data_IF_672148280971
#
_entry.id   IF_672148280971
#
_cell.length_a   1.000
_cell.length_b   1.000
_cell.length_c   1.000
_cell.angle_alpha   90.00
_cell.angle_beta   90.00
_cell.angle_gamma   90.00
#
_symmetry.space_group_name_H-M   'P 1'
#
loop_
_entity.id
_entity.type
_entity.pdbx_description
1 polymer ?
#
# COMPACT_ATOMS: atom_id res chain seq x y z
N UNK A 1 -20.44 -6.19 -16.45
CA UNK A 1 -20.10 -5.81 -16.69
C UNK A 1 -19.55 -4.32 -16.41
N UNK A 2 -21.18 -3.70 -16.44
CA UNK A 2 -21.65 -2.58 -15.68
C UNK A 2 -21.03 -2.52 -14.77
N UNK A 3 -20.25 -3.21 -13.44
CA UNK A 3 -19.93 -2.83 -12.57
C UNK A 3 -18.37 -2.61 -12.86
N UNK A 4 -17.99 -3.11 -13.40
CA UNK A 4 -16.39 -2.31 -13.91
C UNK A 4 -16.32 -1.05 -13.91
N UNK A 5 -17.75 -0.25 -14.57
CA UNK A 5 -17.69 0.65 -14.70
C UNK A 5 -17.87 1.65 -13.48
N UNK A 6 -18.30 1.68 -12.96
CA UNK A 6 -18.84 2.13 -11.76
C UNK A 6 -17.46 2.22 -11.17
N UNK A 7 -16.95 0.56 -10.82
CA UNK A 7 -15.46 0.68 -9.74
C UNK A 7 -14.15 1.83 -10.57
N UNK A 8 -14.44 1.84 -11.33
CA UNK A 8 -13.34 2.42 -12.30
C UNK A 8 -13.72 3.66 -12.04
N UNK A 9 -14.64 4.47 -12.60
CA UNK A 9 -15.17 5.82 -12.06
C UNK A 9 -14.76 6.15 -10.33
N UNK A 10 -15.29 5.11 -9.34
CA UNK A 10 -14.87 6.00 -8.13
C UNK A 10 -12.99 5.49 -7.84
N UNK A 11 -12.88 5.09 -8.73
CA UNK A 11 -11.27 4.78 -8.39
C UNK A 11 -10.10 6.43 -9.39
N UNK A 12 -11.67 6.98 -10.64
CA UNK A 12 -10.43 7.78 -10.68
C UNK A 12 -10.78 9.42 -9.99
N UNK A 13 -12.02 9.12 -9.32
CA UNK A 13 -12.18 10.32 -8.40
C UNK A 13 -11.36 10.45 -7.37
N UNK A 14 -11.15 9.13 -6.59
CA UNK A 14 -9.83 8.97 -5.77
C UNK A 14 -8.70 9.43 -5.81
N UNK A 15 -8.43 9.16 -6.97
CA UNK A 15 -6.98 9.30 -7.26
C UNK A 15 -7.03 10.57 -7.80
N UNK A 16 -8.06 11.28 -8.11
CA UNK A 16 -7.86 12.99 -8.52
C UNK A 16 -8.46 13.40 -7.03
N UNK A 17 -8.52 12.91 -6.07
CA UNK A 17 -8.49 13.76 -4.42
C UNK A 17 -7.67 13.33 -3.86
N UNK A 18 -6.83 12.47 -4.21
CA UNK A 18 -5.91 11.65 -3.08
C UNK A 18 -4.14 11.19 -3.39
N UNK A 19 -4.17 11.16 -4.87
CA UNK A 19 -2.89 11.26 -5.23
C UNK A 19 -2.16 11.70 -4.41
N UNK A 20 -2.37 12.76 -4.71
CA UNK A 20 -1.15 14.04 -4.45
C UNK A 20 -0.78 13.47 -2.87
N UNK A 21 -1.99 13.48 -1.88
CA UNK A 21 -1.44 13.27 -0.59
C UNK A 21 -1.05 11.53 -0.19
N UNK A 22 -1.15 10.84 -1.45
CA UNK A 22 -1.00 9.28 -1.17
C UNK A 22 0.43 9.29 -1.45
N UNK A 23 1.18 10.35 -2.40
CA UNK A 23 2.42 10.39 -3.09
C UNK A 23 3.08 11.09 -1.69
N UNK A 24 2.55 11.69 -1.11
CA UNK A 24 3.47 12.10 0.28
C UNK A 24 4.05 11.67 0.96
N UNK A 25 2.41 10.61 1.42
CA UNK A 25 2.87 9.88 2.38
C UNK A 25 4.34 8.71 2.17
N UNK A 26 3.85 7.95 0.61
CA UNK A 26 4.79 7.34 0.44
C UNK A 26 6.71 7.68 0.45
N UNK A 27 6.41 8.92 -0.38
CA UNK A 27 7.49 9.78 -0.49
C UNK A 27 8.49 9.99 1.05
N UNK A 28 8.01 10.33 1.86
CA UNK A 28 8.70 10.35 3.35
C UNK A 28 8.44 9.28 3.82
N UNK A 29 8.13 8.03 3.44
CA UNK A 29 8.46 6.91 4.21
C UNK A 29 9.58 6.17 3.54
N UNK A 30 9.22 6.27 1.97
CA UNK A 30 10.45 5.45 1.47
C UNK A 30 11.36 6.12 0.76
N UNK A 31 11.33 7.91 1.09
CA UNK A 31 12.56 8.23 1.09
C UNK A 31 13.05 8.04 -1.03
N UNK A 32 12.06 7.65 -1.78
CA UNK A 32 12.81 7.79 -3.25
C UNK A 32 11.88 8.11 -4.30
N UNK A 33 12.40 9.09 -5.01
CA UNK A 33 10.68 9.44 -6.12
C UNK A 33 10.09 8.03 -6.38
N UNK A 34 10.69 7.92 -7.26
CA UNK A 34 10.32 6.27 -7.92
C UNK A 34 10.00 5.41 -7.28
N UNK A 35 10.26 5.42 -6.17
CA UNK A 35 9.95 3.76 -5.47
C UNK A 35 8.50 4.41 -5.18
N UNK A 36 8.27 5.42 -4.54
CA UNK A 36 7.10 6.44 -3.90
C UNK A 36 6.15 6.40 -4.96
N UNK A 37 6.36 6.93 -6.06
CA UNK A 37 5.51 6.15 -7.34
C UNK A 37 4.71 5.03 -7.46
N UNK A 38 5.40 3.60 -7.08
CA UNK A 38 5.52 2.40 -7.09
C UNK A 38 4.47 2.22 -5.90
N UNK A 39 4.86 2.59 -4.95
CA UNK A 39 4.09 2.11 -3.65
C UNK A 39 2.51 3.18 -3.63
N UNK A 40 2.54 3.79 -4.21
CA UNK A 40 1.62 4.75 -4.48
C UNK A 40 0.58 4.04 -5.60
N UNK A 41 1.09 3.88 -6.59
CA UNK A 41 0.42 3.21 -7.45
C UNK A 41 -0.06 1.68 -7.13
N UNK A 42 0.29 0.40 -6.18
CA UNK A 42 0.03 0.12 -5.85
C UNK A 42 -1.03 -0.11 -4.66
N UNK A 43 -1.06 1.01 -3.86
CA UNK A 43 -1.87 1.39 -2.98
C UNK A 43 -3.47 1.58 -3.28
N UNK A 44 -3.26 2.05 -4.84
CA UNK A 44 -4.53 2.54 -5.64
C UNK A 44 -5.28 1.41 -6.39
N UNK A 45 -3.82 0.19 -7.28
CA UNK A 45 -4.87 -0.96 -7.29
C UNK A 45 -5.33 -1.42 -6.40
N UNK A 46 -4.46 -1.67 -5.26
CA UNK A 46 -5.25 -2.41 -3.97
C UNK A 46 -6.40 -2.10 -3.21
N UNK A 47 -6.74 -0.60 -3.63
CA UNK A 47 -7.77 0.14 -3.48
C UNK A 47 -8.57 -0.20 -4.41
N UNK A 48 -8.52 -0.59 -5.57
CA UNK A 48 -9.69 -0.69 -6.64
C UNK A 48 -9.61 -2.31 -6.53
N UNK A 49 -9.06 -3.15 -5.84
CA UNK A 49 -9.72 -4.60 -5.51
C UNK A 49 -10.63 -4.90 -4.39
N UNK A 50 -10.56 -3.92 -3.67
CA UNK A 50 -11.19 -3.95 -2.43
C UNK A 50 -12.37 -3.44 -2.76
N UNK A 51 -12.53 -2.49 -3.55
CA UNK A 51 -14.05 -1.48 -3.69
C UNK A 51 -15.05 -1.72 -3.38
N UNK A 52 -15.22 -3.29 -4.00
CA UNK A 52 -16.70 -3.08 -4.17
C UNK A 52 -17.07 -4.01 -2.80
N UNK A 53 -16.27 -4.22 -1.39
CA UNK A 53 -16.62 -4.25 -0.05
C UNK A 53 -16.61 -3.11 0.47
N UNK A 54 -15.80 -2.44 -0.13
CA UNK A 54 -15.75 -1.00 0.96
C UNK A 54 -16.78 0.10 0.85
N UNK A 55 -17.51 0.41 1.90
CA UNK A 55 -18.30 1.17 2.21
C UNK A 55 -18.48 2.54 2.23
N UNK A 56 -17.28 2.75 1.95
CA UNK A 56 -17.27 4.46 1.36
C UNK A 56 -16.90 5.46 2.47
N UNK A 57 -16.62 4.80 3.49
CA UNK A 57 -16.52 5.82 4.79
C UNK A 57 -15.22 6.07 4.95
N UNK A 58 -14.79 7.61 5.15
CA UNK A 58 -13.34 7.37 5.33
C UNK A 58 -12.49 7.06 4.64
N UNK A 59 -12.58 7.73 3.65
CA UNK A 59 -11.90 6.95 2.17
C UNK A 59 -10.28 7.06 2.15
N UNK A 60 -10.38 8.68 3.33
CA UNK A 60 -8.81 9.00 3.17
C UNK A 60 -8.12 8.18 4.38
N UNK A 61 -8.80 8.07 5.54
CA UNK A 61 -8.17 6.67 6.36
C UNK A 61 -8.02 5.64 5.45
N UNK A 62 -8.57 5.20 4.90
CA UNK A 62 -8.70 3.80 4.45
C UNK A 62 -7.30 3.97 3.42
N UNK A 63 -7.53 5.05 2.86
CA UNK A 63 -6.48 4.98 1.55
C UNK A 63 -4.87 5.09 2.42
N UNK A 64 -5.15 6.17 3.63
CA UNK A 64 -3.69 6.29 4.30
C UNK A 64 -2.94 4.67 4.94
N UNK A 65 -3.88 4.00 5.15
CA UNK A 65 -3.52 2.75 5.90
C UNK A 65 -2.93 1.82 4.75
N UNK A 66 -3.60 1.80 3.75
CA UNK A 66 -3.06 0.82 3.23
C UNK A 66 -1.81 1.44 2.64
N UNK A 67 -1.80 2.44 2.15
CA UNK A 67 -0.31 3.27 1.94
C UNK A 67 0.65 3.09 3.31
N UNK A 68 0.31 3.32 3.77
CA UNK A 68 1.66 2.75 4.96
C UNK A 68 1.54 1.78 4.95
N UNK A 69 0.90 0.98 5.60
CA UNK A 69 1.02 -0.59 5.10
C UNK A 69 1.78 -1.11 3.86
N UNK A 70 1.84 -0.93 2.85
CA UNK A 70 2.57 -1.05 1.28
C UNK A 70 3.74 -0.63 1.75
N UNK A 71 4.37 0.92 2.05
CA UNK A 71 5.15 1.09 2.36
C UNK A 71 6.11 0.84 3.45
N UNK A 72 5.73 0.24 4.56
CA UNK A 72 6.21 -0.82 5.79
C UNK A 72 6.85 -2.06 4.78
N UNK A 73 5.86 -2.73 4.00
CA UNK A 73 6.34 -3.82 3.44
C UNK A 73 7.19 -3.53 2.40
N UNK A 74 7.13 -2.71 1.63
CA UNK A 74 8.43 -2.25 0.67
C UNK A 74 9.92 -1.75 1.15
N UNK A 75 9.79 -1.58 2.90
CA UNK A 75 10.99 -1.14 3.63
C UNK A 75 11.52 -2.50 3.79
N UNK A 76 10.40 -3.39 4.25
CA UNK A 76 10.95 -4.11 4.69
C UNK A 76 11.55 -5.47 3.88
N UNK A 77 11.36 -5.37 2.67
CA UNK A 77 11.74 -5.93 1.04
C UNK A 77 13.12 -5.67 1.19
N UNK A 78 13.19 -4.03 0.79
CA UNK A 78 14.48 -3.64 0.40
C UNK A 78 15.34 -3.99 1.55
N UNK A 79 15.55 -4.16 2.87
CA UNK A 79 16.35 -4.11 3.80
C UNK A 79 16.49 -5.82 3.46
N UNK A 80 15.94 -6.65 3.28
CA UNK A 80 16.07 -7.43 2.81
C UNK A 80 17.03 -8.01 1.71
N UNK A 81 16.68 -7.60 0.42
CA UNK A 81 17.23 -7.51 -0.28
C UNK A 81 19.09 -6.89 -0.20
N UNK A 82 19.26 -5.95 0.70
CA UNK A 82 20.70 -4.73 0.97
C UNK A 82 21.08 -6.07 1.94
N UNK A 83 20.28 -6.74 2.82
CA UNK A 83 20.90 -7.56 3.85
C UNK A 83 20.69 -8.78 4.15
N UNK A 84 20.82 -9.79 3.15
CA UNK A 84 20.05 -11.00 2.40
C UNK A 84 21.15 -11.75 3.82
N UNK A 85 20.78 -12.27 4.58
CA UNK A 85 21.59 -13.10 5.86
C UNK A 85 20.85 -14.08 6.89
N UNK A 86 21.29 -14.01 8.14
CA UNK A 86 20.88 -14.83 8.83
C UNK A 86 19.93 -14.70 9.20
N UNK A 87 19.79 -12.78 9.81
CA UNK A 87 19.06 -12.37 10.18
C UNK A 87 17.31 -12.49 9.21
N UNK A 88 17.42 -11.95 7.91
CA UNK A 88 16.08 -12.38 6.98
C UNK A 88 15.49 -13.78 7.41
N UNK A 89 16.29 -14.64 7.70
CA UNK A 89 15.60 -15.80 7.85
C UNK A 89 14.84 -15.82 8.98
N UNK A 90 15.63 -15.26 10.44
CA UNK A 90 14.93 -15.78 11.32
C UNK A 90 13.76 -14.51 11.48
N UNK A 91 14.24 -13.61 10.75
CA UNK A 91 12.76 -12.65 10.73
C UNK A 91 12.10 -13.09 10.09
N UNK A 92 11.77 -13.87 8.79
CA UNK A 92 10.78 -14.61 8.44
C UNK A 92 10.10 -15.38 9.23
N UNK A 93 10.61 -16.38 9.61
CA UNK A 93 10.12 -17.29 10.82
C UNK A 93 9.32 -16.53 12.33
N UNK A 94 10.21 -15.39 12.33
CA UNK A 94 9.39 -14.58 13.24
C UNK A 94 8.05 -13.85 13.01
N UNK A 95 8.06 -13.61 11.94
CA UNK A 95 7.09 -12.74 10.97
C UNK A 95 6.09 -13.89 10.89
N UNK A 96 6.18 -15.51 10.22
CA UNK A 96 5.39 -15.89 9.92
C UNK A 96 3.87 -15.99 10.38
N UNK A 97 4.49 -16.45 11.79
CA UNK A 97 3.60 -16.13 13.15
C UNK A 97 2.54 -14.33 12.96
N UNK A 98 3.53 -13.78 12.91
CA UNK A 98 2.67 -12.62 13.45
C UNK A 98 2.51 -11.71 12.07
N UNK A 99 2.16 -11.80 11.26
CA UNK A 99 1.93 -11.59 10.69
C UNK A 99 0.91 -11.15 10.32
N UNK A 100 0.95 -10.75 11.12
CA UNK A 100 0.80 -10.95 11.04
C UNK A 100 0.49 -10.21 11.92
N UNK A 101 0.46 -9.73 12.13
CA UNK A 101 0.40 -9.35 12.77
C UNK A 101 0.39 -8.30 12.75
N UNK A 102 0.20 -8.18 12.64
CA UNK A 102 0.48 -7.45 11.97
C UNK A 102 0.04 -7.31 11.72
N UNK A 103 -0.32 -7.59 11.33
CA UNK A 103 -0.68 -7.51 11.12
C UNK A 103 -0.60 -7.28 10.99
#
# INVERSE_FOLDING_TARGET
MTDNSIQTKRLEIALEQYERLIFSICYRMVGDYFDAQDVTQETFLTYYKVLERFNGQNEKAFLTKIATNKCLDFLKQKRRKEMPSEDEVLESRATQGSSLLIP
#
